data_IF_996950396873
#
_entry.id   IF_996950396873
#
_cell.length_a   1.000
_cell.length_b   1.000
_cell.length_c   1.000
_cell.angle_alpha   90.00
_cell.angle_beta   90.00
_cell.angle_gamma   90.00
#
_symmetry.space_group_name_H-M   'P 1'
#
loop_
_entity.id
_entity.type
_entity.pdbx_description
1 polymer ?
#
# COMPACT_ATOMS: atom_id res chain seq x y z
N UNK A 1 39.29 -16.28 2.59
CA UNK A 1 37.79 -17.30 2.83
C UNK A 1 37.45 -17.68 4.53
N UNK A 2 37.10 -16.32 4.78
CA UNK A 2 36.57 -16.41 6.32
C UNK A 2 35.42 -15.52 6.32
N UNK A 3 34.95 -14.89 5.73
CA UNK A 3 33.76 -13.70 6.17
C UNK A 3 32.74 -14.24 5.52
N UNK A 4 32.46 -15.31 4.43
CA UNK A 4 31.49 -15.50 3.85
C UNK A 4 30.41 -16.44 4.89
N UNK A 5 30.84 -16.86 5.64
CA UNK A 5 29.80 -17.88 6.72
C UNK A 5 29.24 -16.96 7.96
N UNK A 6 29.80 -16.29 8.14
CA UNK A 6 29.01 -14.92 9.33
C UNK A 6 28.29 -14.25 8.88
N UNK A 7 27.94 -13.94 7.52
CA UNK A 7 26.39 -13.50 7.18
C UNK A 7 25.66 -14.29 6.94
N UNK A 8 25.29 -15.70 6.96
CA UNK A 8 24.15 -16.51 6.81
C UNK A 8 23.14 -17.04 8.41
N UNK A 9 24.46 -16.84 9.76
CA UNK A 9 23.99 -16.63 10.92
C UNK A 9 23.05 -15.88 11.68
N UNK A 10 23.47 -14.51 11.12
CA UNK A 10 22.26 -13.14 11.34
C UNK A 10 20.90 -13.38 10.28
N UNK A 11 20.81 -13.92 9.61
CA UNK A 11 19.69 -14.70 9.00
C UNK A 11 18.72 -15.23 9.69
N UNK A 12 19.38 -16.54 10.26
CA UNK A 12 18.56 -17.50 11.24
C UNK A 12 18.20 -17.07 12.58
N UNK A 13 18.60 -16.01 13.23
CA UNK A 13 18.41 -15.69 14.37
C UNK A 13 17.13 -14.61 14.51
N UNK A 14 16.49 -14.31 13.25
CA UNK A 14 14.79 -13.51 12.92
C UNK A 14 14.21 -14.36 13.14
N UNK A 15 14.64 -15.86 12.91
CA UNK A 15 13.46 -16.81 13.07
C UNK A 15 13.18 -17.92 14.09
N UNK A 16 13.16 -17.39 15.28
CA UNK A 16 13.35 -18.28 16.20
C UNK A 16 12.48 -17.95 17.38
N UNK A 17 11.63 -16.74 17.29
CA UNK A 17 10.38 -16.69 17.91
C UNK A 17 9.10 -16.26 17.49
N UNK A 18 8.56 -17.57 16.79
CA UNK A 18 7.68 -17.58 15.73
C UNK A 18 6.82 -19.01 17.13
N UNK A 19 6.85 -18.58 18.31
CA UNK A 19 5.38 -19.20 18.73
C UNK A 19 4.51 -19.52 18.03
N UNK A 20 3.93 -20.90 17.90
CA UNK A 20 2.71 -20.88 17.14
C UNK A 20 1.51 -20.33 17.85
N UNK A 21 1.16 -19.49 17.39
CA UNK A 21 -0.24 -18.17 16.95
C UNK A 21 -0.59 -18.68 16.35
N UNK A 22 -1.67 -19.45 16.20
CA UNK A 22 -2.94 -19.15 14.82
C UNK A 22 -2.30 -18.84 13.74
N UNK A 23 -2.72 -19.98 12.43
CA UNK A 23 -2.39 -19.96 10.98
C UNK A 23 -3.15 -18.42 10.92
N UNK A 24 -2.40 -17.27 10.94
CA UNK A 24 -2.71 -15.97 10.19
C UNK A 24 -1.60 -16.22 8.91
N UNK A 25 -2.31 -16.27 7.99
CA UNK A 25 -2.00 -15.91 6.64
C UNK A 25 -1.28 -14.62 6.69
N UNK A 26 -0.25 -14.00 6.69
CA UNK A 26 0.59 -12.95 6.84
C UNK A 26 -0.14 -11.87 5.79
N UNK A 27 -1.01 -11.63 5.91
CA UNK A 27 -1.28 -10.41 4.78
C UNK A 27 -0.50 -9.87 3.98
N UNK A 28 0.43 -9.12 4.71
CA UNK A 28 2.08 -8.26 3.92
C UNK A 28 2.27 -9.43 3.51
N UNK A 29 2.78 -10.85 3.68
CA UNK A 29 3.26 -11.54 3.18
C UNK A 29 3.16 -11.39 1.63
N UNK A 30 1.09 -11.82 1.68
CA UNK A 30 0.81 -12.28 0.14
C UNK A 30 0.34 -10.71 -0.88
N UNK A 31 0.81 -9.65 0.14
CA UNK A 31 0.46 -8.50 -0.49
C UNK A 31 2.27 -8.14 -0.83
N UNK A 32 3.35 -8.68 -0.59
CA UNK A 32 4.52 -8.26 -0.64
C UNK A 32 5.21 -9.15 -1.95
N UNK A 33 4.78 -10.25 -1.68
CA UNK A 33 5.21 -11.57 -2.55
C UNK A 33 4.38 -11.09 -3.87
N UNK A 34 3.29 -10.60 -3.75
CA UNK A 34 2.27 -10.48 -5.21
C UNK A 34 2.69 -8.61 -6.12
N UNK A 35 3.33 -8.36 -5.28
CA UNK A 35 4.62 -7.08 -5.66
C UNK A 35 5.88 -7.89 -6.26
N UNK A 36 6.61 -8.96 -5.61
CA UNK A 36 7.64 -9.29 -6.40
C UNK A 36 7.82 -10.42 -6.95
N UNK A 37 6.73 -10.40 -7.23
CA UNK A 37 6.35 -11.93 -8.05
C UNK A 37 7.27 -13.25 -7.86
N UNK A 38 7.09 -13.38 -6.32
CA UNK A 38 7.67 -14.41 -5.92
C UNK A 38 7.28 -15.57 -5.42
N UNK A 39 5.92 -15.62 -5.13
CA UNK A 39 4.88 -16.86 -4.58
C UNK A 39 3.91 -16.93 -6.14
N UNK A 40 4.37 -16.40 -6.97
CA UNK A 40 3.15 -17.18 -8.24
C UNK A 40 3.13 -18.86 -8.18
N UNK A 41 3.68 -19.17 -8.24
CA UNK A 41 3.39 -20.83 -7.84
C UNK A 41 1.94 -21.14 -6.66
N UNK A 42 1.58 -20.30 -5.99
CA UNK A 42 0.55 -20.53 -4.69
C UNK A 42 -0.70 -20.02 -5.54
N UNK A 43 -0.83 -19.38 -6.46
CA UNK A 43 -2.15 -18.97 -7.67
C UNK A 43 -1.98 -19.40 -9.15
N UNK A 44 -2.05 -21.01 -9.39
CA UNK A 44 -2.03 -21.93 -9.70
C UNK A 44 -3.60 -22.45 -9.90
N UNK A 45 -3.45 -22.66 -11.51
CA UNK A 45 -4.53 -24.08 -11.78
C UNK A 45 -3.49 -25.38 -12.85
N UNK A 46 -4.36 -26.16 -12.80
CA UNK A 46 -3.87 -26.99 -13.75
C UNK A 46 -4.86 -27.41 -15.48
N UNK A 47 -4.33 -27.01 -16.23
CA UNK A 47 -4.89 -27.03 -17.68
C UNK A 47 -5.36 -28.13 -18.06
N UNK A 48 -5.56 -28.14 -19.33
CA UNK A 48 -6.29 -29.51 -20.02
C UNK A 48 -5.25 -29.99 -20.29
N UNK A 49 -3.78 -29.72 -20.55
CA UNK A 49 -2.78 -30.35 -20.86
C UNK A 49 -2.19 -31.29 -19.69
N UNK A 50 -2.63 -30.64 -18.24
CA UNK A 50 -1.93 -31.16 -16.42
C UNK A 50 -0.70 -30.18 -16.96
N UNK A 51 -0.61 -29.02 -17.08
CA UNK A 51 0.33 -28.46 -17.16
C UNK A 51 0.14 -27.10 -16.36
N UNK A 52 1.00 -26.76 -14.95
CA UNK A 52 0.52 -25.74 -14.24
C UNK A 52 0.77 -24.57 -14.71
N UNK A 53 -0.49 -23.68 -14.52
CA UNK A 53 -0.43 -22.62 -15.22
C UNK A 53 -1.03 -21.04 -13.62
N UNK A 54 -0.46 -20.12 -14.16
CA UNK A 54 -0.43 -19.01 -13.22
C UNK A 54 -2.25 -18.71 -13.33
N UNK A 55 -2.77 -18.33 -11.75
CA UNK A 55 -4.22 -18.16 -12.04
C UNK A 55 -4.69 -16.79 -11.30
N UNK A 56 -4.71 -15.84 -12.29
CA UNK A 56 -4.43 -14.17 -12.18
C UNK A 56 -5.57 -13.43 -11.23
N UNK A 57 -6.72 -14.50 -11.57
CA UNK A 57 -8.22 -14.59 -10.85
C UNK A 57 -7.98 -14.84 -9.27
N UNK A 58 -7.38 -15.86 -9.26
CA UNK A 58 -6.80 -16.46 -7.38
C UNK A 58 -6.40 -15.58 -6.87
N UNK A 59 -5.33 -15.39 -7.89
CA UNK A 59 -4.16 -13.65 -6.79
C UNK A 59 -5.22 -12.22 -6.48
N UNK A 60 -5.96 -11.96 -7.75
CA UNK A 60 -6.95 -11.08 -7.49
C UNK A 60 -7.69 -11.29 -6.67
N UNK A 61 -8.72 -12.37 -6.53
CA UNK A 61 -9.63 -12.13 -5.62
C UNK A 61 -9.08 -12.51 -3.73
N UNK A 62 -7.83 -13.02 -3.96
CA UNK A 62 -7.22 -12.95 -2.50
C UNK A 62 -6.73 -11.58 -2.20
N UNK A 63 -6.37 -11.18 -3.26
CA UNK A 63 -5.58 -9.29 -2.62
C UNK A 63 -6.80 -8.57 -2.36
N UNK A 64 -8.05 -8.96 -3.33
CA UNK A 64 -9.36 -7.95 -3.42
C UNK A 64 -10.20 -8.63 -1.55
N UNK A 65 -9.96 -9.68 -1.00
CA UNK A 65 -10.21 -9.99 0.39
C UNK A 65 -9.35 -9.48 1.69
N UNK A 66 -7.98 -9.33 1.25
CA UNK A 66 -7.27 -8.82 2.10
C UNK A 66 -7.54 -7.07 2.18
N UNK A 67 -7.41 -6.95 0.73
CA UNK A 67 -8.32 -5.41 0.50
C UNK A 67 -9.46 -5.03 1.66
N UNK A 68 -10.54 -5.51 1.12
CA UNK A 68 -11.94 -5.08 1.94
C UNK A 68 -12.04 -5.61 3.42
N UNK A 69 -10.83 -6.33 3.92
CA UNK A 69 -10.67 -6.82 5.56
C UNK A 69 -9.63 -5.78 6.38
N UNK A 70 -9.18 -5.08 5.14
CA UNK A 70 -8.43 -4.08 5.97
C UNK A 70 -8.79 -2.07 6.01
N UNK A 71 -9.91 -2.24 4.43
CA UNK A 71 -10.21 -0.54 4.43
C UNK A 71 -11.17 -0.45 5.08
N UNK A 72 -11.17 -1.00 6.61
CA UNK A 72 -12.28 -0.08 7.58
C UNK A 72 -11.49 -0.02 9.18
N UNK A 73 -11.80 0.93 9.85
CA UNK A 73 -11.15 0.99 11.19
C UNK A 73 -11.16 0.27 12.17
N UNK A 74 -9.78 -0.16 12.52
CA UNK A 74 -9.77 -1.34 13.41
C UNK A 74 -9.70 -0.67 14.63
N UNK A 75 -9.60 0.50 14.84
CA UNK A 75 -9.42 1.38 16.24
C UNK A 75 -10.80 2.53 16.29
N UNK A 76 -11.38 2.73 17.83
CA UNK A 76 -12.30 3.57 17.94
C UNK A 76 -11.90 4.47 17.26
N UNK A 77 -13.37 5.68 17.24
CA UNK A 77 -13.51 7.05 16.51
C UNK A 77 -13.06 7.14 15.04
N UNK A 78 -13.20 6.02 14.45
CA UNK A 78 -12.70 5.72 12.89
C UNK A 78 -11.68 5.96 12.72
N UNK A 79 -10.62 5.58 13.33
CA UNK A 79 -8.98 5.21 13.43
C UNK A 79 -8.58 4.30 13.31
N UNK A 80 -7.28 3.96 12.49
CA UNK A 80 -6.79 3.33 11.97
C UNK A 80 -5.40 3.31 12.83
N UNK A 81 -5.29 1.71 12.82
CA UNK A 81 -3.59 1.28 13.76
C UNK A 81 -3.10 1.47 12.28
N UNK A 82 -1.35 1.65 12.90
CA UNK A 82 -0.58 2.10 11.63
C UNK A 82 -0.14 0.53 10.84
N UNK A 83 -0.34 -1.14 12.01
CA UNK A 83 -0.83 -1.89 10.67
C UNK A 83 -1.19 -1.81 9.62
N UNK A 84 -2.58 -1.46 9.91
CA UNK A 84 -3.90 -1.28 8.59
C UNK A 84 -3.61 -0.26 7.89
N UNK A 85 -3.11 1.40 8.09
CA UNK A 85 -2.74 2.18 7.57
C UNK A 85 -1.58 1.71 6.01
N UNK A 86 -0.43 0.81 6.93
CA UNK A 86 0.73 0.63 5.99
C UNK A 86 0.21 -0.53 4.91
N UNK A 87 -1.37 -1.88 5.42
CA UNK A 87 -1.62 -2.51 4.47
C UNK A 87 -2.38 -1.62 3.04
N UNK A 88 -3.09 -0.41 3.51
CA UNK A 88 -3.80 0.29 2.75
C UNK A 88 -2.78 1.11 2.11
N UNK A 89 -1.48 1.41 2.30
CA UNK A 89 -0.45 2.18 1.64
C UNK A 89 0.25 1.35 0.52
N UNK A 90 0.68 0.40 0.74
CA UNK A 90 0.92 -0.85 0.17
C UNK A 90 0.30 -1.58 -1.18
N UNK A 91 -1.06 -0.88 -1.06
CA UNK A 91 -2.08 -1.32 -1.64
C UNK A 91 -2.00 -0.37 -2.91
N UNK A 92 -2.13 0.84 -2.37
CA UNK A 92 -1.78 2.04 -3.49
C UNK A 92 0.11 1.64 -4.00
N UNK A 93 0.52 1.11 -3.61
CA UNK A 93 2.14 1.31 -4.04
C UNK A 93 1.94 -0.05 -4.93
N UNK A 94 1.08 -1.27 -4.75
CA UNK A 94 0.62 -2.04 -5.75
C UNK A 94 -0.15 -2.22 -6.79
N UNK A 95 -1.00 -0.93 -6.82
CA UNK A 95 -1.87 -0.16 -7.61
C UNK A 95 -1.34 0.65 -8.61
N UNK A 96 -0.38 0.93 -8.12
CA UNK A 96 0.53 1.77 -8.78
C UNK A 96 1.75 1.16 -9.98
N UNK A 97 2.52 0.47 -9.48
CA UNK A 97 3.18 -0.63 -9.93
C UNK A 97 2.88 -1.49 -10.80
N UNK A 98 1.92 -2.06 -10.37
CA UNK A 98 1.06 -3.30 -11.13
C UNK A 98 -0.01 -2.79 -12.07
N UNK A 99 -0.13 -1.51 -12.39
CA UNK A 99 -1.34 -0.87 -12.98
C UNK A 99 -2.58 -1.50 -12.98
N UNK A 100 -3.00 -2.01 -11.46
CA UNK A 100 -3.82 -2.53 -11.11
C UNK A 100 -5.32 -1.02 -11.00
N UNK A 101 -5.95 -0.88 -12.45
CA UNK A 101 -7.35 -0.39 -12.43
C UNK A 101 -8.39 -0.49 -11.51
N UNK A 102 -8.82 -1.39 -10.87
CA UNK A 102 -9.64 -2.22 -10.06
C UNK A 102 -9.18 -1.34 -8.65
N UNK A 103 -7.96 -1.66 -8.24
CA UNK A 103 -7.22 -0.96 -6.52
C UNK A 103 -7.55 0.52 -7.14
N UNK A 104 -6.80 0.74 -7.96
CA UNK A 104 -6.89 2.44 -8.66
C UNK A 104 -8.55 2.83 -8.23
N UNK A 105 -9.18 2.42 -8.85
CA UNK A 105 -10.56 2.88 -8.93
C UNK A 105 -10.93 2.78 -7.30
N UNK A 106 -11.14 1.49 -6.61
CA UNK A 106 -10.98 1.49 -4.56
C UNK A 106 -10.52 2.34 -3.93
N UNK A 107 -9.52 2.92 -4.21
CA UNK A 107 -8.16 3.32 -3.45
C UNK A 107 -8.87 5.14 -3.72
N UNK A 108 -9.12 5.10 -5.33
CA UNK A 108 -9.76 6.41 -4.80
C UNK A 108 -10.42 7.51 -4.35
N UNK A 109 -11.87 6.54 -3.92
CA UNK A 109 -12.88 6.91 -3.20
C UNK A 109 -12.48 6.68 -1.73
N UNK A 110 -11.59 5.71 -0.87
CA UNK A 110 -11.34 5.50 0.31
C UNK A 110 -10.10 6.24 0.67
N UNK A 111 -9.37 6.35 0.42
CA UNK A 111 -7.92 6.94 0.63
C UNK A 111 -7.78 8.35 1.37
N UNK A 112 -8.99 9.35 0.95
CA UNK A 112 -8.73 10.47 1.10
C UNK A 112 -9.51 10.33 2.42
N UNK A 113 -10.64 9.47 2.40
CA UNK A 113 -11.22 10.09 3.94
C UNK A 113 -10.61 9.55 4.64
N UNK A 114 -9.44 7.84 4.32
CA UNK A 114 -8.92 7.54 5.80
C UNK A 114 -7.36 8.73 6.15
N UNK A 115 -6.98 9.20 4.87
CA UNK A 115 -5.57 10.55 5.28
C UNK A 115 -6.44 11.23 6.22
N UNK A 116 -7.55 11.93 5.56
CA UNK A 116 -8.10 13.06 6.46
C UNK A 116 -8.38 12.65 7.90
N UNK A 117 -8.64 11.10 8.50
CA UNK A 117 -9.58 10.77 9.65
C UNK A 117 -7.86 10.19 10.55
N UNK A 118 -6.40 10.08 9.72
CA UNK A 118 -5.52 9.92 10.45
C UNK A 118 -4.30 10.57 9.71
N UNK A 119 -4.17 11.67 9.73
CA UNK A 119 -2.95 12.46 8.61
C UNK A 119 -1.94 12.42 9.41
N UNK A 120 -1.83 12.44 10.83
CA UNK A 120 -0.23 12.42 11.32
C UNK A 120 0.36 10.85 11.42
N UNK A 121 -0.64 9.96 11.78
CA UNK A 121 0.07 8.42 11.26
C UNK A 121 0.32 8.63 10.40
N UNK A 122 -0.20 8.18 9.16
CA UNK A 122 -0.39 8.46 7.49
C UNK A 122 0.88 9.34 6.92
N UNK A 123 1.09 10.45 7.39
CA UNK A 123 2.55 10.82 7.28
C UNK A 123 3.81 10.69 7.82
N UNK A 124 3.37 9.86 9.20
CA UNK A 124 4.77 9.55 9.35
C UNK A 124 5.10 8.49 8.99
N UNK A 125 4.21 7.65 8.57
CA UNK A 125 4.41 6.61 7.58
C UNK A 125 5.43 6.53 6.31
N UNK A 126 4.64 7.41 5.42
CA UNK A 126 5.35 8.07 4.62
C UNK A 126 6.94 8.42 4.59
N UNK A 127 7.04 9.54 5.98
CA UNK A 127 8.28 9.74 6.58
C UNK A 127 9.19 8.22 6.21
N UNK A 128 8.55 7.19 7.01
CA UNK A 128 9.37 6.11 8.11
C UNK A 128 9.70 5.58 5.98
N UNK A 129 8.34 5.25 5.52
CA UNK A 129 8.31 4.39 4.12
C UNK A 129 8.52 5.50 2.60
N UNK A 130 9.35 6.07 2.62
CA UNK A 130 9.36 7.06 1.39
C UNK A 130 9.16 6.42 -0.09
N UNK A 131 9.46 5.58 -0.38
CA UNK A 131 8.90 4.72 -1.37
C UNK A 131 7.73 4.82 -1.66
N UNK A 132 6.46 4.66 -0.68
CA UNK A 132 4.99 4.86 -0.65
C UNK A 132 4.82 6.17 -1.07
N UNK A 133 5.42 7.41 -1.07
CA UNK A 133 4.86 8.72 -1.44
C UNK A 133 4.60 8.68 -2.49
N UNK A 134 5.58 8.68 -3.30
CA UNK A 134 4.83 8.64 -5.06
C UNK A 134 3.18 7.88 -5.44
N UNK A 135 3.14 6.92 -4.83
CA UNK A 135 1.92 6.34 -4.92
C UNK A 135 0.66 6.26 -4.56
N UNK A 136 1.21 6.59 -2.71
CA UNK A 136 0.25 7.08 -1.84
C UNK A 136 -0.28 9.09 -2.04
N UNK A 137 0.53 10.39 -2.62
CA UNK A 137 0.23 11.09 -2.79
C UNK A 137 -0.49 11.13 -4.95
N UNK A 138 -0.11 10.36 -5.12
CA UNK A 138 -0.83 9.70 -6.64
C UNK A 138 -2.41 9.90 -6.37
N UNK A 139 -2.33 8.61 -5.68
CA UNK A 139 -3.76 8.20 -5.16
C UNK A 139 -4.82 9.07 -4.37
N UNK A 140 -3.82 10.06 -3.61
CA UNK A 140 -4.78 11.08 -2.94
C UNK A 140 -5.47 11.92 -3.72
N UNK A 141 -4.68 12.27 -4.93
CA UNK A 141 -4.66 13.41 -6.08
C UNK A 141 -6.00 12.97 -6.58
N UNK A 142 -5.87 11.60 -6.81
CA UNK A 142 -7.16 11.48 -7.58
C UNK A 142 -8.51 11.44 -7.30
N UNK A 143 -8.62 11.48 -6.14
CA UNK A 143 -9.78 11.71 -5.31
C UNK A 143 -10.10 13.04 -5.44
N UNK A 144 -9.91 14.11 -6.30
CA UNK A 144 -10.29 15.28 -6.84
C UNK A 144 -10.80 15.45 -8.17
N UNK A 145 -10.77 14.44 -8.98
CA UNK A 145 -11.07 13.97 -10.30
C UNK A 145 -12.29 12.82 -9.67
N UNK A 146 -12.20 11.97 -8.89
CA UNK A 146 -12.99 10.73 -9.15
C UNK A 146 -14.91 11.23 -9.42
N UNK A 147 -14.89 10.53 -10.92
CA UNK A 147 -16.65 10.16 -11.37
C UNK A 147 -16.67 11.81 -11.30
N UNK A 148 -16.13 12.65 -11.49
CA UNK A 148 -16.30 14.08 -12.02
C UNK A 148 -16.68 15.13 -10.78
N UNK A 149 -16.32 14.49 -9.34
CA UNK A 149 -16.61 14.85 -7.94
C UNK A 149 -15.00 15.20 -7.84
N UNK A 150 -15.56 16.60 -6.59
CA UNK A 150 -14.21 17.16 -5.87
C UNK A 150 -13.36 18.15 -7.27
N UNK A 151 -13.89 18.27 -8.04
CA UNK A 151 -13.16 19.40 -9.03
C UNK A 151 -12.82 20.72 -8.28
N UNK A 152 -11.85 21.02 -8.21
CA UNK A 152 -11.21 22.52 -7.98
C UNK A 152 -11.02 23.12 -6.34
N UNK A 153 -11.50 21.45 -5.48
CA UNK A 153 -11.16 21.83 -4.37
C UNK A 153 -9.78 21.21 -3.92
N UNK A 154 -8.71 20.31 -4.41
CA UNK A 154 -7.28 20.23 -4.88
C UNK A 154 -6.79 21.84 -4.48
N UNK A 155 -6.82 22.60 -4.93
CA UNK A 155 -5.83 23.81 -4.25
C UNK A 155 -5.72 24.00 -2.61
N UNK A 156 -7.86 24.08 -2.39
CA UNK A 156 -8.09 24.43 -0.89
C UNK A 156 -7.26 23.23 -0.08
N UNK A 157 -7.47 21.88 -0.12
CA UNK A 157 -6.79 20.56 0.14
C UNK A 157 -4.86 20.53 0.69
N UNK A 158 -4.39 21.53 -0.72
CA UNK A 158 -2.83 21.14 -0.78
C UNK A 158 -2.82 22.93 0.19
N UNK A 159 -3.84 24.06 0.31
CA UNK A 159 -3.50 24.91 1.22
C UNK A 159 -3.49 24.78 2.81
N UNK A 160 -4.77 23.75 3.31
CA UNK A 160 -4.96 23.31 4.45
C UNK A 160 -3.97 22.31 5.29
N UNK A 161 -3.37 21.76 3.86
CA UNK A 161 -2.17 20.08 4.55
C UNK A 161 -0.67 20.74 4.17
N UNK A 162 -0.74 21.69 3.52
CA UNK A 162 0.75 22.53 3.37
C UNK A 162 1.80 22.50 4.57
N UNK A 163 0.73 22.81 5.99
CA UNK A 163 1.53 22.86 7.39
C UNK A 163 1.99 21.58 7.73
N UNK A 164 1.74 20.69 7.67
CA UNK A 164 0.73 19.55 7.79
C UNK A 164 2.22 18.57 7.42
N UNK A 165 2.54 18.61 6.05
CA UNK A 165 3.26 17.68 5.12
C UNK A 165 4.61 18.17 5.00
N UNK A 166 5.07 20.25 5.38
CA UNK A 166 5.95 20.17 5.83
C UNK A 166 6.56 19.74 7.25
N UNK A 167 6.10 19.38 8.13
CA UNK A 167 5.92 19.15 9.76
C UNK A 167 6.11 17.78 9.66
N UNK A 168 6.19 16.84 8.98
CA UNK A 168 5.98 15.04 9.13
C UNK A 168 7.22 14.85 7.75
N UNK A 169 6.80 15.14 6.69
CA UNK A 169 8.06 15.08 5.82
C UNK A 169 9.36 15.98 5.64
N UNK A 170 10.69 15.61 5.14
CA UNK A 170 11.58 16.24 4.66
C UNK A 170 11.41 16.99 3.61
N UNK A 171 11.85 17.94 3.54
CA UNK A 171 11.90 18.93 1.76
C UNK A 171 11.74 18.22 0.78
N UNK A 172 12.60 16.73 0.48
CA UNK A 172 12.70 16.34 -0.89
C UNK A 172 11.63 15.00 -0.91
N UNK A 173 10.92 14.79 0.40
CA UNK A 173 10.03 13.86 0.36
C UNK A 173 8.34 14.89 0.13
N UNK A 174 8.70 15.90 0.71
CA UNK A 174 7.29 16.93 0.34
C UNK A 174 7.51 17.45 -0.70
N UNK A 175 8.44 17.85 -1.59
CA UNK A 175 8.31 18.40 -2.93
C UNK A 175 8.12 17.03 -3.78
N UNK A 176 8.34 15.50 -3.29
CA UNK A 176 8.08 14.24 -4.01
C UNK A 176 6.28 14.06 -3.99
N UNK A 177 6.02 14.51 -2.74
CA UNK A 177 4.20 14.40 -2.77
C UNK A 177 3.69 15.57 -3.90
N UNK A 178 4.39 16.76 -3.75
CA UNK A 178 3.28 18.12 -4.10
C UNK A 178 3.39 17.67 -6.19
N UNK A 179 4.28 17.01 -6.20
CA UNK A 179 4.85 16.76 -7.64
C UNK A 179 3.49 15.96 -8.37
N UNK A 180 2.84 14.65 -7.11
CA UNK A 180 1.93 14.02 -7.62
C UNK A 180 0.56 14.91 -7.78
N UNK A 181 0.62 15.42 -7.13
CA UNK A 181 -0.68 16.74 -7.38
C UNK A 181 -0.88 17.37 -8.36
N UNK A 182 0.65 17.87 -8.86
CA UNK A 182 0.48 18.58 -10.34
C UNK A 182 0.65 17.71 -11.16
N UNK A 183 0.35 16.22 -11.42
CA UNK A 183 0.10 15.76 -12.28
C UNK A 183 -1.04 15.02 -12.71
N UNK A 184 -1.96 14.70 -13.58
CA UNK A 184 -2.86 13.62 -13.90
C UNK A 184 -2.60 12.33 -13.34
N UNK A 185 -3.63 12.02 -12.11
CA UNK A 185 -3.36 10.70 -11.66
C UNK A 185 -3.28 9.75 -12.41
N UNK A 186 -2.74 8.43 -12.25
CA UNK A 186 -2.84 7.31 -13.03
C UNK A 186 -3.73 6.88 -13.22
N UNK A 187 -4.11 6.03 -14.14
CA UNK A 187 -5.77 5.29 -13.68
C UNK A 187 -5.02 3.91 -14.07
#
# INVERSE_FOLDING_TARGET
>A
MKYTIIIWLVLLSACSNLKASEVNDDEYLILLSSLLNVNEEVFTYIDEEGKRQPDALKKFKELERIYIKNIDPDLANKKFSDKRLKIIMFYSFYSFVNKSAAFQEYLAADLMPIYINNSDSFLKILNELPFLIQSNCNRLNAYFGFEGKNIGKQSNFLKQNTNLFKNYLIPEQYELCLSNFNKTPNN
#
